data_IF_558617302155
#
_entry.id   IF_558617302155
#
_cell.length_a   1.000
_cell.length_b   1.000
_cell.length_c   1.000
_cell.angle_alpha   90.00
_cell.angle_beta   90.00
_cell.angle_gamma   90.00
#
_symmetry.space_group_name_H-M   'P 1'
#
loop_
_entity.id
_entity.type
_entity.pdbx_description
1 polymer ?
#
# COMPACT_ATOMS: atom_id res chain seq x y z
N UNK A 1 13.46 31.61 -67.72
CA UNK A 1 12.20 30.66 -67.59
C UNK A 1 11.81 31.46 -66.16
N UNK A 2 11.21 31.91 -66.82
CA UNK A 2 10.41 32.93 -64.99
C UNK A 2 9.17 32.24 -64.51
N UNK A 3 10.09 31.84 -63.29
CA UNK A 3 8.44 31.00 -62.36
C UNK A 3 8.38 32.19 -61.36
N UNK A 4 6.85 32.56 -61.90
CA UNK A 4 6.28 33.14 -61.19
C UNK A 4 5.72 33.20 -59.95
N UNK A 5 5.84 33.68 -58.70
CA UNK A 5 5.53 33.96 -57.16
C UNK A 5 4.18 34.00 -57.01
N UNK A 6 3.80 33.01 -56.24
CA UNK A 6 2.26 34.08 -56.15
C UNK A 6 2.08 34.00 -54.41
N UNK A 7 1.21 35.53 -54.70
CA UNK A 7 0.91 36.53 -53.13
C UNK A 7 -0.32 35.68 -52.40
N UNK A 8 -0.52 35.65 -51.44
CA UNK A 8 -1.16 35.75 -50.11
C UNK A 8 -3.12 36.16 -50.45
N UNK A 9 -3.35 35.07 -49.87
CA UNK A 9 -4.76 35.45 -49.28
C UNK A 9 -4.80 35.76 -47.86
N UNK A 10 -5.58 36.73 -47.26
CA UNK A 10 -6.22 37.23 -45.80
C UNK A 10 -7.21 36.37 -45.26
N UNK A 11 -6.81 36.11 -43.89
CA UNK A 11 -7.46 35.34 -42.88
C UNK A 11 -8.91 36.18 -42.52
N UNK A 12 -9.82 36.07 -42.29
CA UNK A 12 -10.80 36.34 -41.67
C UNK A 12 -11.29 36.78 -40.28
N UNK A 13 -11.27 38.21 -39.48
CA UNK A 13 -11.80 39.01 -38.59
C UNK A 13 -12.17 38.05 -37.56
N UNK A 14 -11.72 38.24 -36.13
CA UNK A 14 -12.10 38.12 -35.03
C UNK A 14 -13.40 38.30 -34.44
N UNK A 15 -14.26 38.02 -33.76
CA UNK A 15 -15.85 38.47 -33.25
C UNK A 15 -15.25 38.44 -31.68
N UNK A 16 -15.23 39.69 -31.29
CA UNK A 16 -15.52 41.01 -30.28
C UNK A 16 -17.04 40.60 -29.48
N UNK A 17 -16.91 39.84 -28.79
CA UNK A 17 -18.87 39.70 -28.30
C UNK A 17 -18.52 41.13 -27.05
N UNK A 18 -18.86 42.25 -27.64
CA UNK A 18 -19.68 43.57 -26.73
C UNK A 18 -20.06 43.07 -25.40
N UNK A 19 -18.81 44.37 -24.45
CA UNK A 19 -19.89 44.53 -23.06
C UNK A 19 -20.98 46.11 -23.49
N UNK A 20 -21.72 45.31 -23.69
CA UNK A 20 -22.68 46.70 -23.31
C UNK A 20 -22.93 48.02 -22.15
N UNK A 21 -22.11 49.08 -22.64
CA UNK A 21 -22.39 50.09 -21.38
C UNK A 21 -24.01 50.79 -21.40
N UNK A 22 -24.44 51.29 -20.57
CA UNK A 22 -25.56 52.91 -20.24
C UNK A 22 -24.96 53.11 -18.81
N UNK A 23 -24.64 53.96 -18.43
CA UNK A 23 -24.70 55.20 -17.60
C UNK A 23 -26.24 55.65 -17.64
N UNK A 24 -26.77 56.79 -16.79
CA UNK A 24 -25.88 57.21 -15.27
C UNK A 24 -27.26 57.36 -13.80
N UNK A 25 -26.60 57.77 -13.26
CA UNK A 25 -27.34 58.03 -11.69
C UNK A 25 -27.35 59.89 -12.13
N UNK A 26 -28.53 59.93 -11.24
CA UNK A 26 -28.59 61.29 -10.43
C UNK A 26 -30.13 60.76 -9.07
N UNK A 27 -29.80 61.35 -8.12
CA UNK A 27 -30.86 61.39 -6.72
C UNK A 27 -32.28 61.52 -6.57
N UNK A 28 -33.05 61.36 -5.90
CA UNK A 28 -34.29 61.24 -5.21
C UNK A 28 -33.90 60.86 -3.77
N UNK A 29 -34.10 61.70 -2.84
CA UNK A 29 -34.72 62.60 -2.34
C UNK A 29 -35.88 61.94 -1.04
N UNK A 30 -34.95 61.88 0.33
CA UNK A 30 -35.64 62.26 1.39
C UNK A 30 -36.99 62.58 1.31
N UNK A 31 -38.59 62.60 2.21
CA UNK A 31 -39.03 63.18 3.20
C UNK A 31 -39.48 62.84 4.57
N UNK A 32 -38.76 63.77 5.26
CA UNK A 32 -39.33 63.96 6.66
C UNK A 32 -40.59 64.28 6.96
N UNK A 33 -41.61 63.84 7.50
CA UNK A 33 -42.79 64.45 7.56
C UNK A 33 -43.66 63.99 8.48
N UNK A 34 -43.98 64.59 9.74
CA UNK A 34 -44.56 63.90 10.57
C UNK A 34 -46.09 63.67 10.43
N UNK A 35 -46.97 63.18 11.33
CA UNK A 35 -48.12 63.62 11.85
C UNK A 35 -48.75 62.37 12.46
N UNK A 36 -48.82 61.63 13.90
CA UNK A 36 -49.75 61.32 14.35
C UNK A 36 -51.52 62.16 14.66
N UNK A 37 -52.00 61.20 14.70
CA UNK A 37 -52.71 60.67 16.21
C UNK A 37 -53.97 59.67 16.17
N UNK A 38 -54.40 58.70 16.78
CA UNK A 38 -55.60 57.79 17.52
C UNK A 38 -55.31 56.56 17.23
N UNK A 39 -56.02 55.98 18.19
CA UNK A 39 -55.60 54.87 18.28
C UNK A 39 -57.25 53.94 18.17
N UNK A 40 -57.68 53.16 17.58
CA UNK A 40 -59.06 52.28 17.20
C UNK A 40 -58.50 51.01 16.60
N UNK A 41 -58.97 49.96 17.73
CA UNK A 41 -59.09 48.62 17.95
C UNK A 41 -58.61 47.54 16.55
N UNK A 42 -57.90 46.89 16.16
CA UNK A 42 -57.91 45.92 15.21
C UNK A 42 -57.04 44.81 15.44
N UNK A 43 -57.60 43.58 15.53
CA UNK A 43 -57.19 42.30 16.05
C UNK A 43 -55.68 41.76 15.22
N UNK A 44 -54.93 40.88 15.97
CA UNK A 44 -53.63 40.60 15.28
C UNK A 44 -54.34 39.27 14.01
N UNK A 45 -53.72 40.27 12.99
CA UNK A 45 -53.99 39.02 11.63
C UNK A 45 -52.65 37.75 11.90
N UNK A 46 -53.40 36.98 11.55
CA UNK A 46 -51.96 35.40 11.51
C UNK A 46 -50.85 36.46 10.46
N UNK A 47 -49.70 36.67 11.34
CA UNK A 47 -48.24 36.53 10.69
C UNK A 47 -48.04 35.31 9.66
N UNK A 48 -48.26 35.45 8.45
CA UNK A 48 -47.31 34.30 7.23
C UNK A 48 -45.79 34.38 7.92
N UNK A 49 -46.08 33.09 8.16
CA UNK A 49 -44.59 32.45 8.86
C UNK A 49 -43.69 32.64 7.78
N UNK A 50 -43.17 33.76 8.09
CA UNK A 50 -41.29 33.57 7.33
C UNK A 50 -41.12 32.17 6.98
N UNK A 51 -41.01 31.59 5.43
CA UNK A 51 -40.34 30.64 4.61
C UNK A 51 -39.57 30.16 5.94
N UNK A 52 -40.06 28.77 6.69
CA UNK A 52 -38.64 28.01 7.08
C UNK A 52 -37.83 27.84 6.58
N UNK A 53 -36.56 28.87 6.60
CA UNK A 53 -35.55 28.67 6.04
C UNK A 53 -34.80 27.37 6.67
N UNK A 54 -34.52 26.32 5.47
CA UNK A 54 -33.81 25.05 6.28
C UNK A 54 -32.90 25.21 6.95
N UNK A 55 -32.72 25.29 8.04
CA UNK A 55 -31.53 25.37 8.90
C UNK A 55 -30.77 24.07 8.12
N UNK A 56 -29.47 24.70 7.69
CA UNK A 56 -28.57 24.20 6.83
C UNK A 56 -27.56 23.75 8.02
N UNK A 57 -28.55 23.12 8.76
CA UNK A 57 -27.38 21.61 10.13
C UNK A 57 -27.02 21.02 8.68
N UNK A 58 -25.42 20.67 8.84
CA UNK A 58 -25.37 19.63 8.00
C UNK A 58 -25.42 18.27 8.36
N UNK A 59 -26.20 17.81 6.92
CA UNK A 59 -27.04 16.21 7.43
C UNK A 59 -25.84 15.65 7.65
N UNK A 60 -26.04 15.01 9.23
CA UNK A 60 -25.28 13.80 9.24
C UNK A 60 -25.23 12.39 8.22
N UNK A 61 -23.95 12.58 7.42
CA UNK A 61 -23.77 11.77 7.16
C UNK A 61 -23.88 9.82 7.88
N UNK A 62 -24.29 9.65 7.41
CA UNK A 62 -23.86 7.59 8.31
C UNK A 62 -22.52 7.77 7.90
N UNK A 63 -22.25 6.52 8.90
CA UNK A 63 -20.52 6.15 8.23
C UNK A 63 -20.57 5.60 6.58
N UNK A 64 -21.65 4.71 6.36
CA UNK A 64 -21.54 3.80 5.09
C UNK A 64 -21.99 5.40 4.25
N UNK A 65 -22.62 5.97 4.01
CA UNK A 65 -22.63 7.59 3.43
C UNK A 65 -21.15 8.58 3.15
N UNK A 66 -21.01 8.25 4.30
CA UNK A 66 -19.46 9.30 4.71
C UNK A 66 -18.22 8.47 3.86
N UNK A 67 -18.59 6.73 3.74
CA UNK A 67 -17.88 5.96 3.34
C UNK A 67 -17.33 6.09 1.80
N UNK A 68 -18.64 5.75 1.45
CA UNK A 68 -19.13 6.08 0.16
C UNK A 68 -19.09 7.39 -1.05
N UNK A 69 -19.32 8.67 0.20
CA UNK A 69 -18.71 9.71 -0.86
C UNK A 69 -16.88 9.96 -0.67
N UNK A 70 -16.19 9.35 0.45
CA UNK A 70 -15.26 9.22 0.38
C UNK A 70 -14.09 8.37 -0.85
N UNK A 71 -14.91 7.21 -1.35
CA UNK A 71 -14.76 6.37 -2.01
C UNK A 71 -14.50 6.62 -3.28
N UNK A 72 -15.97 7.55 -3.81
CA UNK A 72 -16.27 8.28 -5.09
C UNK A 72 -15.34 9.23 -5.47
N UNK A 73 -14.91 10.34 -4.36
CA UNK A 73 -13.82 11.00 -4.70
C UNK A 73 -12.66 10.59 -5.07
N UNK A 74 -12.07 9.93 -4.15
CA UNK A 74 -10.67 9.45 -4.27
C UNK A 74 -10.31 8.50 -5.13
N UNK A 75 -11.38 7.17 -5.29
CA UNK A 75 -10.49 5.92 -6.05
C UNK A 75 -10.43 6.74 -7.58
N UNK A 76 -10.72 6.80 -7.92
CA UNK A 76 -10.37 7.29 -9.91
C UNK A 76 -9.16 8.16 -9.52
N UNK A 77 -8.81 9.06 -8.83
CA UNK A 77 -7.63 9.83 -8.69
C UNK A 77 -6.41 8.64 -8.49
N UNK A 78 -6.61 7.51 -7.00
CA UNK A 78 -5.85 6.67 -6.60
C UNK A 78 -5.73 5.40 -7.71
N UNK A 79 -6.90 5.16 -8.04
CA UNK A 79 -5.80 3.77 -9.52
C UNK A 79 -5.22 4.48 -10.75
N UNK A 80 -4.91 5.32 -10.67
CA UNK A 80 -4.46 6.82 -11.57
C UNK A 80 -2.80 6.92 -11.02
N UNK A 81 -2.66 7.01 -9.91
CA UNK A 81 -1.65 7.30 -8.99
C UNK A 81 -0.87 5.76 -8.98
N UNK A 82 -1.92 4.34 -8.36
CA UNK A 82 -1.39 2.95 -8.24
C UNK A 82 -1.40 2.32 -9.55
N UNK A 83 -1.38 2.84 -10.62
CA UNK A 83 -1.39 2.61 -12.11
C UNK A 83 0.62 3.43 -12.39
N UNK A 84 0.44 4.12 -12.41
CA UNK A 84 2.09 5.19 -12.43
C UNK A 84 2.97 4.27 -11.52
N UNK A 85 2.47 3.89 -10.34
CA UNK A 85 3.41 2.74 -9.53
C UNK A 85 3.62 1.73 -9.78
N UNK A 86 2.30 0.69 -10.81
CA UNK A 86 2.76 -0.80 -11.04
C UNK A 86 2.82 -0.66 -12.27
N UNK A 87 2.51 0.40 -13.54
CA UNK A 87 2.18 -0.23 -14.95
C UNK A 87 1.21 -0.86 -15.33
N UNK A 88 0.55 -1.49 -14.24
CA UNK A 88 -0.75 -2.33 -14.28
C UNK A 88 -2.47 -2.34 -13.80
N UNK A 89 -3.22 -1.88 -14.66
CA UNK A 89 -4.28 -2.06 -14.95
C UNK A 89 -5.37 -2.42 -13.50
N UNK A 90 -5.25 -3.51 -13.51
CA UNK A 90 -6.02 -4.48 -12.47
C UNK A 90 -5.24 -4.60 -11.55
N UNK A 91 -3.94 -4.52 -11.08
CA UNK A 91 -3.09 -4.48 -9.94
C UNK A 91 -3.98 -3.47 -8.83
N UNK A 92 -3.30 -2.09 -10.29
CA UNK A 92 -3.93 -0.78 -9.62
C UNK A 92 -5.23 -0.57 -9.06
N UNK A 93 -5.94 -1.40 -9.57
CA UNK A 93 -7.57 -1.06 -9.25
C UNK A 93 -7.66 -1.88 -7.91
N UNK A 94 -7.35 -3.19 -8.16
CA UNK A 94 -7.00 -4.05 -6.33
C UNK A 94 -6.34 -3.74 -5.34
N UNK A 95 -5.45 -2.84 -5.85
CA UNK A 95 -4.62 -1.65 -4.62
C UNK A 95 -5.41 -1.50 -3.65
N UNK A 96 -6.24 -0.02 -4.77
CA UNK A 96 -7.07 0.72 -3.91
C UNK A 96 -8.11 0.03 -3.67
N UNK A 97 -8.86 -0.92 -4.16
CA UNK A 97 -10.02 -1.75 -3.34
C UNK A 97 -9.29 -2.66 -2.16
N UNK A 98 -8.46 -2.91 -1.96
CA UNK A 98 -7.40 -3.31 -0.85
C UNK A 98 -7.47 -2.52 0.23
N UNK A 99 -7.08 -0.95 -0.57
CA UNK A 99 -6.98 -0.21 0.70
C UNK A 99 -8.49 0.52 1.29
N UNK A 100 -9.42 0.68 0.48
CA UNK A 100 -10.69 1.05 0.93
C UNK A 100 -11.48 -0.01 1.73
N UNK A 101 -11.27 -1.63 1.72
CA UNK A 101 -11.55 -2.34 2.51
C UNK A 101 -10.99 -2.31 3.63
N UNK A 102 -9.24 -2.27 3.90
CA UNK A 102 -8.58 -1.70 4.89
C UNK A 102 -9.79 -0.13 5.71
N UNK A 103 -9.59 0.79 4.83
CA UNK A 103 -10.22 1.35 5.37
C UNK A 103 -11.99 1.62 6.32
N UNK A 104 -12.86 0.35 5.61
CA UNK A 104 -14.24 -0.03 5.90
C UNK A 104 -13.95 -0.76 7.22
N UNK A 105 -13.37 -1.38 7.71
CA UNK A 105 -12.54 -2.28 8.58
C UNK A 105 -12.29 -1.37 9.71
N UNK A 106 -11.36 0.01 9.32
CA UNK A 106 -10.72 0.80 10.63
C UNK A 106 -11.72 2.03 10.18
N UNK A 107 -13.24 1.74 10.09
CA UNK A 107 -13.85 3.05 9.79
C UNK A 107 -13.61 4.08 11.09
N UNK A 108 -13.88 3.77 11.90
CA UNK A 108 -14.64 4.40 13.27
C UNK A 108 -12.90 5.90 13.19
N UNK A 109 -11.67 4.89 13.12
CA UNK A 109 -10.24 5.66 13.14
C UNK A 109 -10.20 6.38 12.13
N UNK A 110 -10.38 6.23 10.74
CA UNK A 110 -9.99 6.94 9.40
C UNK A 110 -10.87 7.94 9.25
N UNK A 111 -12.20 7.45 10.09
CA UNK A 111 -13.63 8.74 10.02
C UNK A 111 -13.18 10.11 11.03
N UNK A 112 -12.39 9.66 11.76
CA UNK A 112 -11.80 11.06 12.53
C UNK A 112 -10.43 11.54 12.23
N UNK A 113 -9.37 10.67 11.58
CA UNK A 113 -8.36 11.40 10.51
C UNK A 113 -8.50 12.93 10.35
N UNK A 114 -7.16 13.55 10.11
CA UNK A 114 -7.14 14.73 9.87
C UNK A 114 -7.36 14.58 8.17
N UNK A 115 -6.34 13.43 7.39
CA UNK A 115 -6.87 13.62 6.17
C UNK A 115 -6.92 11.95 5.77
N UNK A 116 -8.40 11.73 5.89
CA UNK A 116 -8.80 10.17 5.52
C UNK A 116 -8.53 9.76 3.99
N UNK A 117 -8.12 10.58 3.21
CA UNK A 117 -7.56 10.76 1.67
C UNK A 117 -5.98 10.35 1.88
N UNK A 118 -5.33 10.82 2.42
CA UNK A 118 -3.93 10.49 2.70
C UNK A 118 -3.82 9.23 3.80
N UNK A 119 -4.16 9.04 4.23
CA UNK A 119 -4.69 7.37 4.68
C UNK A 119 -4.77 6.55 4.09
N UNK A 120 -5.86 6.66 2.61
CA UNK A 120 -6.27 5.50 2.18
C UNK A 120 -5.14 5.42 1.12
N UNK A 121 -4.54 6.74 0.34
CA UNK A 121 -3.87 6.78 -0.10
C UNK A 121 -2.20 5.77 0.73
N UNK A 122 -1.52 6.34 1.15
CA UNK A 122 -0.65 5.27 2.29
C UNK A 122 -0.98 4.13 1.71
N UNK A 123 -2.25 3.70 2.41
CA UNK A 123 -2.63 1.97 2.08
C UNK A 123 -2.21 1.41 1.01
N UNK A 124 -2.91 2.06 0.33
CA UNK A 124 -3.00 2.06 -1.34
C UNK A 124 -1.76 1.80 -2.28
N UNK A 125 -0.57 2.90 -1.65
CA UNK A 125 0.48 2.80 -2.46
C UNK A 125 1.27 1.49 -1.73
N UNK A 126 1.57 1.24 -0.37
CA UNK A 126 2.10 0.25 0.70
C UNK A 126 1.41 -1.07 -0.72
N UNK A 127 0.47 -1.07 -0.67
CA UNK A 127 -0.73 -2.07 -1.61
C UNK A 127 -0.27 -2.34 -2.57
N UNK A 128 0.34 -1.45 -3.66
CA UNK A 128 0.61 -1.37 -4.85
C UNK A 128 2.03 -1.76 -4.90
N UNK A 129 2.82 -1.44 -4.24
CA UNK A 129 4.08 -1.51 -4.16
C UNK A 129 4.46 -2.67 -3.55
N UNK A 130 4.14 -3.71 -2.95
CA UNK A 130 3.82 -4.70 -2.16
C UNK A 130 4.58 -5.94 -2.84
N UNK A 131 5.65 -6.26 -2.78
CA UNK A 131 7.02 -7.31 -2.97
C UNK A 131 6.01 -8.76 -3.05
N UNK A 132 5.71 -9.13 -2.46
CA UNK A 132 4.27 -10.23 -2.76
C UNK A 132 3.87 -10.15 -4.09
N UNK A 133 3.69 -9.11 -5.09
CA UNK A 133 2.97 -9.41 -6.02
C UNK A 133 3.32 -10.33 -7.27
N UNK A 134 4.96 -9.94 -6.88
CA UNK A 134 6.32 -11.69 -7.59
C UNK A 134 5.86 -12.34 -7.76
N UNK A 135 4.79 -13.25 -6.71
CA UNK A 135 4.58 -14.47 -6.31
C UNK A 135 3.37 -14.80 -6.92
N UNK A 136 2.49 -14.01 -7.05
CA UNK A 136 1.04 -14.11 -7.90
C UNK A 136 0.98 -14.82 -9.01
N UNK A 137 0.67 -15.71 -9.79
CA UNK A 137 0.38 -16.26 -10.97
C UNK A 137 -0.11 -15.46 -12.11
N UNK A 138 -1.44 -14.74 -11.31
CA UNK A 138 -2.37 -14.04 -12.48
C UNK A 138 -1.42 -12.69 -12.62
N UNK A 139 -0.39 -12.56 -12.02
CA UNK A 139 0.57 -11.03 -12.22
C UNK A 139 1.69 -11.04 -13.05
N UNK A 140 2.13 -12.95 -13.96
CA UNK A 140 3.17 -12.73 -14.38
C UNK A 140 2.97 -12.61 -16.06
N UNK A 141 1.72 -12.55 -16.41
CA UNK A 141 1.59 -12.40 -17.82
C UNK A 141 1.37 -10.51 -17.83
N UNK A 142 2.10 -9.80 -18.85
CA UNK A 142 2.13 -8.57 -19.04
C UNK A 142 0.76 -7.70 -19.35
N UNK A 143 0.89 -6.72 -19.10
CA UNK A 143 -0.44 -6.01 -19.73
C UNK A 143 0.09 -5.70 -21.44
N UNK A 144 -1.78 -5.35 -22.24
CA UNK A 144 -1.01 -4.52 -23.50
C UNK A 144 -0.21 -3.16 -22.46
N UNK A 145 0.76 -2.71 -23.09
CA UNK A 145 1.17 -1.35 -22.56
C UNK A 145 0.15 -0.18 -23.37
N UNK A 146 0.62 1.33 -22.90
CA UNK A 146 -0.29 2.35 -23.38
C UNK A 146 -0.02 2.14 -24.82
N UNK A 147 -1.66 2.78 -25.18
CA UNK A 147 -1.28 2.53 -26.95
C UNK A 147 -0.09 3.39 -27.70
N UNK A 148 -0.14 5.13 -27.21
CA UNK A 148 0.73 6.03 -27.67
C UNK A 148 2.10 5.69 -26.85
N UNK A 149 2.77 5.62 -27.89
CA UNK A 149 4.39 5.40 -27.58
C UNK A 149 5.03 6.48 -26.92
N UNK A 150 4.54 7.83 -26.70
CA UNK A 150 5.27 8.63 -25.40
C UNK A 150 4.75 7.97 -24.43
N UNK A 151 3.70 7.59 -23.88
CA UNK A 151 3.19 7.15 -22.95
C UNK A 151 3.63 5.56 -22.42
N UNK A 152 4.64 5.56 -23.26
CA UNK A 152 5.01 3.72 -23.06
C UNK A 152 6.44 4.55 -22.46
N UNK A 153 6.89 4.87 -23.30
CA UNK A 153 8.27 5.32 -22.80
C UNK A 153 8.48 6.24 -21.23
N UNK A 154 7.60 6.57 -21.29
CA UNK A 154 7.47 7.79 -19.69
C UNK A 154 6.91 6.13 -18.44
N UNK A 155 6.41 5.61 -18.62
CA UNK A 155 5.96 4.50 -17.73
C UNK A 155 7.05 3.39 -17.57
N UNK A 156 7.40 3.22 -19.00
CA UNK A 156 8.61 2.58 -18.92
C UNK A 156 10.18 3.40 -17.95
N UNK A 157 10.18 4.27 -18.24
CA UNK A 157 11.31 4.95 -17.15
C UNK A 157 10.81 5.24 -16.22
N UNK A 158 9.65 5.67 -15.41
CA UNK A 158 8.93 5.48 -14.26
C UNK A 158 9.14 3.65 -13.22
N UNK A 159 8.75 2.79 -14.43
CA UNK A 159 8.87 1.47 -13.86
C UNK A 159 10.49 0.63 -13.32
N UNK A 160 11.17 1.52 -14.50
CA UNK A 160 12.77 1.44 -13.87
C UNK A 160 13.26 1.34 -12.97
N UNK A 161 12.94 2.88 -12.23
CA UNK A 161 13.31 3.48 -10.69
C UNK A 161 12.91 2.60 -10.12
N UNK A 162 13.79 2.61 -8.66
CA UNK A 162 13.31 1.48 -8.04
C UNK A 162 12.30 2.00 -6.88
N UNK A 163 11.62 1.06 -6.26
CA UNK A 163 10.17 1.60 -5.79
C UNK A 163 10.17 2.74 -5.07
N UNK A 164 10.93 2.86 -3.52
CA UNK A 164 10.69 3.89 -3.59
C UNK A 164 11.16 5.44 -3.71
N UNK A 165 12.16 5.21 -4.96
CA UNK A 165 12.39 6.61 -5.69
C UNK A 165 10.79 6.97 -6.59
N UNK A 166 10.44 5.85 -7.24
CA UNK A 166 9.29 6.09 -7.93
C UNK A 166 7.68 6.62 -7.21
N UNK A 167 8.02 5.92 -5.90
CA UNK A 167 7.13 6.44 -4.69
C UNK A 167 6.79 8.01 -4.56
N UNK A 168 7.97 8.41 -4.18
CA UNK A 168 8.80 9.44 -4.21
C UNK A 168 8.37 10.74 -5.64
N UNK A 169 8.25 10.41 -6.18
CA UNK A 169 8.70 11.10 -7.53
C UNK A 169 6.76 11.09 -7.76
N UNK A 170 6.29 10.05 -7.70
CA UNK A 170 4.81 10.02 -7.48
C UNK A 170 3.67 10.89 -6.98
N UNK A 171 4.55 11.08 -5.69
CA UNK A 171 3.41 12.11 -4.61
C UNK A 171 4.51 13.27 -4.87
N UNK A 172 5.18 13.77 -5.05
CA UNK A 172 5.89 14.66 -5.17
C UNK A 172 5.22 15.86 -6.60
N UNK A 173 5.79 14.93 -7.85
CA UNK A 173 5.80 15.56 -8.87
C UNK A 173 4.09 15.67 -9.43
N UNK A 174 3.73 13.90 -8.95
CA UNK A 174 2.39 13.15 -9.52
C UNK A 174 1.34 14.24 -8.53
N UNK A 175 1.09 13.76 -7.57
CA UNK A 175 0.00 14.09 -6.54
C UNK A 175 0.15 15.62 -6.16
N UNK A 176 1.45 16.61 -6.26
CA UNK A 176 1.58 18.09 -5.83
C UNK A 176 1.74 17.81 -4.28
N UNK A 177 2.39 17.00 -3.23
CA UNK A 177 2.45 17.22 -2.50
C UNK A 177 3.66 17.80 -1.85
N UNK A 178 3.74 18.35 -0.77
CA UNK A 178 4.98 19.38 -0.28
C UNK A 178 6.07 18.19 0.39
N UNK A 179 7.29 18.67 0.11
CA UNK A 179 8.36 17.74 0.44
C UNK A 179 8.47 17.05 1.87
N UNK A 180 7.75 17.94 3.02
CA UNK A 180 7.60 17.23 4.48
C UNK A 180 7.12 16.42 4.42
N UNK A 181 5.51 17.06 3.75
CA UNK A 181 4.46 15.50 3.38
C UNK A 181 4.57 14.43 2.69
N UNK A 182 5.36 14.36 1.64
CA UNK A 182 6.25 13.35 0.82
C UNK A 182 7.27 12.64 1.84
N UNK A 183 7.68 13.04 2.84
CA UNK A 183 8.51 12.72 3.70
C UNK A 183 7.79 11.89 4.84
N UNK A 184 6.85 12.31 5.10
CA UNK A 184 6.06 11.72 6.20
C UNK A 184 5.21 10.14 6.06
N UNK A 185 5.29 10.42 4.34
CA UNK A 185 4.73 9.39 3.75
C UNK A 185 4.93 7.97 3.16
N UNK A 186 6.62 8.94 3.33
CA UNK A 186 7.26 7.61 2.89
C UNK A 186 8.47 6.92 4.03
N UNK A 187 8.16 7.26 4.91
CA UNK A 187 8.50 7.28 6.25
C UNK A 187 9.93 7.43 6.24
N UNK A 188 10.61 8.64 5.13
CA UNK A 188 11.66 9.38 5.62
C UNK A 188 11.72 10.26 6.27
N UNK A 189 13.48 10.70 6.30
CA UNK A 189 13.49 12.27 6.32
C UNK A 189 13.47 13.21 5.45
N UNK A 190 13.51 14.45 5.57
CA UNK A 190 12.89 15.55 4.38
C UNK A 190 14.08 14.96 3.58
N UNK A 191 15.57 15.93 4.21
CA UNK A 191 16.45 15.10 3.03
C UNK A 191 16.99 14.01 2.75
N UNK A 192 16.51 12.91 2.65
CA UNK A 192 16.19 11.45 2.66
C UNK A 192 15.20 11.46 1.18
N UNK A 193 14.53 12.38 1.63
CA UNK A 193 12.76 12.49 0.01
C UNK A 193 13.75 13.16 -0.98
N UNK A 194 14.14 14.30 -0.36
CA UNK A 194 14.99 14.99 -1.67
C UNK A 194 15.80 14.66 -2.49
N UNK A 195 16.91 14.18 -1.64
CA UNK A 195 17.55 13.25 -2.50
C UNK A 195 17.13 12.10 -3.45
N UNK A 196 16.08 11.08 -2.65
CA UNK A 196 15.39 10.41 -3.68
C UNK A 196 14.59 10.94 -4.90
N UNK A 197 14.39 12.24 -4.58
CA UNK A 197 13.20 12.98 -5.84
C UNK A 197 14.57 13.39 -6.74
N UNK A 198 15.64 14.43 -6.52
CA UNK A 198 16.98 14.49 -7.54
C UNK A 198 16.90 13.30 -8.44
N UNK A 199 17.18 12.40 -7.59
CA UNK A 199 17.66 11.48 -8.55
C UNK A 199 16.67 10.58 -9.22
N UNK A 200 15.91 10.38 -8.91
CA UNK A 200 14.56 9.89 -9.56
C UNK A 200 14.01 10.73 -10.91
N UNK A 201 14.22 12.20 -11.03
CA UNK A 201 14.20 12.84 -11.79
C UNK A 201 15.33 13.20 -12.76
N UNK A 202 16.24 12.90 -12.10
CA UNK A 202 17.75 12.72 -13.10
C UNK A 202 17.58 11.35 -13.72
N UNK A 203 17.13 10.13 -13.36
CA UNK A 203 17.44 9.41 -14.27
C UNK A 203 15.75 9.31 -14.86
N UNK A 204 14.76 9.87 -14.71
CA UNK A 204 14.08 9.68 -15.81
C UNK A 204 14.18 11.17 -16.73
N UNK A 205 15.13 11.96 -16.68
CA UNK A 205 15.25 13.06 -17.76
C UNK A 205 16.90 12.58 -18.63
N UNK A 206 17.41 11.27 -18.01
CA UNK A 206 18.10 10.95 -19.22
C UNK A 206 18.19 9.69 -19.65
N UNK A 207 16.63 9.23 -19.74
CA UNK A 207 15.58 8.71 -20.79
C UNK A 207 14.91 9.69 -21.78
N UNK A 208 14.65 10.74 -20.76
CA UNK A 208 13.29 11.79 -21.40
C UNK A 208 13.75 13.11 -21.14
N UNK A 209 14.63 13.66 -21.88
CA UNK A 209 15.27 15.13 -21.70
C UNK A 209 14.06 16.26 -21.69
N UNK A 210 13.20 15.56 -22.45
CA UNK A 210 12.25 16.77 -22.56
C UNK A 210 10.96 17.14 -21.24
N UNK A 211 11.58 15.90 -20.31
CA UNK A 211 10.95 15.91 -19.29
C UNK A 211 11.45 16.30 -18.08
N UNK A 212 13.05 17.16 -18.39
CA UNK A 212 13.72 17.65 -17.14
C UNK A 212 12.99 18.53 -16.78
N UNK A 213 12.25 19.71 -17.12
CA UNK A 213 11.44 20.38 -16.19
C UNK A 213 10.18 20.00 -15.75
N UNK A 214 10.27 20.75 -14.11
CA UNK A 214 9.16 19.57 -13.43
C UNK A 214 7.63 19.66 -13.55
N UNK A 215 7.12 20.70 -14.08
CA UNK A 215 6.70 21.51 -14.85
C UNK A 215 5.44 20.27 -16.11
N UNK A 216 6.81 20.15 -16.91
CA UNK A 216 6.23 19.16 -18.08
C UNK A 216 6.50 17.86 -17.36
N UNK A 217 6.99 17.39 -16.58
CA UNK A 217 6.58 16.23 -15.82
C UNK A 217 5.54 15.91 -15.68
N UNK A 218 5.17 16.42 -14.36
CA UNK A 218 3.69 17.07 -13.64
C UNK A 218 2.59 16.73 -14.54
N UNK A 219 2.80 17.71 -15.89
CA UNK A 219 1.79 17.86 -16.23
C UNK A 219 1.77 16.31 -17.40
N UNK A 220 2.77 15.58 -17.87
CA UNK A 220 2.80 14.55 -18.51
C UNK A 220 2.53 13.42 -17.68
N UNK A 221 2.51 13.20 -16.28
CA UNK A 221 2.04 12.28 -15.49
C UNK A 221 0.72 12.48 -15.62
N UNK A 222 -0.07 13.42 -15.20
CA UNK A 222 -1.62 13.61 -15.21
C UNK A 222 -2.12 12.97 -16.30
N UNK A 223 -1.33 13.56 -17.50
CA UNK A 223 -1.93 13.27 -18.90
C UNK A 223 -1.61 11.39 -19.06
N UNK A 224 -0.64 10.87 -19.03
CA UNK A 224 -0.49 9.04 -19.11
C UNK A 224 -2.03 8.25 -18.41
N UNK A 225 -1.77 9.19 -16.86
CA UNK A 225 -2.95 8.54 -16.09
C UNK A 225 -4.25 8.57 -16.01
N UNK A 226 -4.08 9.94 -17.08
CA UNK A 226 -5.79 10.40 -17.48
C UNK A 226 -6.17 9.63 -18.65
N UNK A 227 -5.69 9.35 -19.74
CA UNK A 227 -5.60 8.53 -20.80
C UNK A 227 -5.92 6.96 -20.74
N UNK A 228 -5.93 6.53 -19.41
CA UNK A 228 -5.64 5.41 -19.33
C UNK A 228 -7.43 5.43 -19.05
N UNK A 229 -8.40 4.18 -19.32
CA UNK A 229 -9.65 4.25 -19.24
C UNK A 229 -9.64 2.93 -17.35
N UNK A 230 -9.16 4.02 -16.07
CA UNK A 230 -9.19 2.67 -15.06
C UNK A 230 -10.32 3.00 -14.34
N UNK A 231 -11.52 2.33 -14.49
CA UNK A 231 -12.30 2.47 -13.76
C UNK A 231 -12.19 1.93 -12.68
N UNK A 232 -12.45 2.67 -11.46
CA UNK A 232 -12.55 2.07 -9.91
C UNK A 232 -14.15 1.43 -9.82
N UNK A 233 -14.10 -0.04 -8.91
CA UNK A 233 -15.37 -1.00 -8.47
C UNK A 233 -16.12 0.09 -8.14
N UNK A 234 -17.32 -0.50 -7.69
CA UNK A 234 -18.51 0.36 -7.34
C UNK A 234 -18.30 0.51 -5.44
N UNK A 235 -18.46 1.12 -5.03
CA UNK A 235 -18.60 1.18 -3.74
C UNK A 235 -19.04 0.78 -2.74
N UNK A 236 -20.51 -0.04 -3.26
CA UNK A 236 -21.19 -1.27 -2.68
C UNK A 236 -20.14 -2.68 -2.56
N UNK A 237 -19.64 -2.96 -3.89
CA UNK A 237 -18.81 -4.25 -3.51
C UNK A 237 -17.67 -3.88 -2.95
N UNK A 238 -17.19 -2.83 -2.66
CA UNK A 238 -16.12 -2.82 -1.54
C UNK A 238 -16.23 -3.13 -0.31
N UNK A 239 -17.61 -2.18 0.71
CA UNK A 239 -18.02 -2.50 1.23
C UNK A 239 -18.47 -3.91 1.88
N UNK A 240 -19.53 -4.39 0.81
CA UNK A 240 -20.03 -6.05 0.98
C UNK A 240 -18.96 -6.76 1.17
N UNK A 241 -18.11 -6.70 0.24
CA UNK A 241 -17.06 -7.63 -0.56
C UNK A 241 -15.91 -7.40 0.97
N UNK A 242 -15.69 -6.78 1.98
CA UNK A 242 -14.63 -6.67 2.61
C UNK A 242 -15.94 -7.31 4.21
N UNK A 243 -16.81 -7.60 4.57
CA UNK A 243 -17.59 -7.44 5.51
C UNK A 243 -17.73 -9.12 5.13
N UNK A 244 -17.97 -9.65 3.68
CA UNK A 244 -17.75 -11.30 3.47
C UNK A 244 -16.43 -11.72 4.18
N UNK A 245 -15.76 -10.99 3.35
CA UNK A 245 -13.74 -11.85 3.67
C UNK A 245 -13.49 -11.69 4.77
N UNK A 246 -14.49 -10.70 5.84
CA UNK A 246 -13.98 -10.76 7.61
C UNK A 246 -14.18 -12.13 7.93
N UNK A 247 -15.81 -11.81 7.69
CA UNK A 247 -16.67 -13.10 8.18
C UNK A 247 -16.20 -14.39 7.85
N UNK A 248 -15.61 -14.71 6.62
CA UNK A 248 -14.98 -15.69 6.45
C UNK A 248 -13.91 -15.92 6.47
N UNK A 249 -13.19 -15.28 7.10
CA UNK A 249 -11.42 -14.88 7.84
C UNK A 249 -11.95 -15.65 9.09
N UNK A 250 -12.77 -14.51 10.07
CA UNK A 250 -13.44 -15.24 11.33
C UNK A 250 -14.12 -16.89 11.35
N UNK A 251 -14.47 -17.28 10.10
CA UNK A 251 -15.16 -18.47 10.40
C UNK A 251 -13.88 -19.65 10.11
N UNK A 252 -13.06 -19.08 9.40
CA UNK A 252 -12.24 -19.93 9.03
C UNK A 252 -10.89 -20.61 10.29
N UNK A 253 -10.69 -19.31 11.12
CA UNK A 253 -9.83 -18.98 12.01
C UNK A 253 -10.35 -20.37 12.98
N UNK A 254 -11.51 -20.05 13.34
CA UNK A 254 -12.79 -20.80 14.05
C UNK A 254 -12.44 -22.24 13.45
N UNK A 255 -12.47 -22.77 12.03
CA UNK A 255 -12.70 -23.94 11.85
C UNK A 255 -11.40 -24.91 12.17
N UNK A 256 -9.96 -23.54 11.70
CA UNK A 256 -8.61 -24.45 11.79
C UNK A 256 -8.21 -24.36 13.32
N UNK A 257 -8.66 -23.84 14.35
CA UNK A 257 -8.92 -23.81 16.03
C UNK A 257 -9.73 -24.62 16.53
N UNK A 258 -10.42 -25.60 15.69
CA UNK A 258 -11.15 -26.64 16.10
C UNK A 258 -10.81 -27.60 15.23
N UNK A 259 -10.19 -27.86 13.97
CA UNK A 259 -9.43 -28.57 13.60
C UNK A 259 -8.39 -28.99 14.31
N UNK A 260 -7.19 -28.33 14.93
CA UNK A 260 -6.24 -28.37 15.82
C UNK A 260 -6.47 -28.92 16.93
N UNK A 261 -7.38 -28.48 17.73
CA UNK A 261 -8.30 -29.11 18.70
C UNK A 261 -8.60 -30.73 18.82
N UNK A 262 -9.10 -30.95 17.61
CA UNK A 262 -9.47 -32.18 17.21
C UNK A 262 -8.24 -32.88 17.09
N UNK A 263 -7.46 -32.90 16.80
CA UNK A 263 -5.99 -33.33 16.22
C UNK A 263 -5.13 -34.05 17.25
N UNK A 264 -4.79 -32.75 18.07
CA UNK A 264 -4.64 -32.99 19.26
C UNK A 264 -4.88 -33.96 20.48
N UNK A 265 -6.64 -33.95 20.69
CA UNK A 265 -7.47 -34.60 21.10
C UNK A 265 -7.35 -36.33 20.72
N UNK A 266 -7.08 -36.42 19.21
CA UNK A 266 -6.83 -37.64 18.55
C UNK A 266 -5.83 -38.11 18.72
N UNK A 267 -4.74 -37.39 18.81
CA UNK A 267 -3.00 -38.05 19.24
C UNK A 267 -2.86 -38.37 20.77
N UNK A 268 -3.57 -37.66 21.44
CA UNK A 268 -3.90 -37.94 23.22
C UNK A 268 -4.27 -39.26 23.09
N UNK A 269 -5.24 -39.40 22.44
CA UNK A 269 -6.30 -41.20 22.67
C UNK A 269 -5.57 -42.01 21.59
N UNK A 270 -4.64 -41.79 20.37
CA UNK A 270 -4.30 -43.02 19.95
C UNK A 270 -2.46 -43.18 20.26
N UNK A 271 -2.10 -42.00 20.52
CA UNK A 271 -0.19 -42.15 20.50
C UNK A 271 -0.38 -43.50 21.65
N UNK A 272 0.69 -44.25 21.45
CA UNK A 272 1.28 -44.84 22.31
C UNK A 272 1.90 -44.67 23.51
N UNK A 273 1.68 -44.68 24.63
CA UNK A 273 1.99 -44.10 25.58
C UNK A 273 3.41 -44.52 26.49
N UNK A 274 4.03 -45.58 25.59
CA UNK A 274 4.88 -46.49 25.91
C UNK A 274 5.64 -46.46 24.67
N UNK A 275 7.26 -45.89 24.62
CA UNK A 275 7.98 -46.24 24.03
C UNK A 275 8.69 -47.78 23.98
N UNK A 276 8.77 -48.53 23.31
CA UNK A 276 9.47 -49.39 23.37
C UNK A 276 10.34 -49.73 22.06
N UNK A 277 12.08 -49.42 22.91
CA UNK A 277 13.09 -49.55 21.82
C UNK A 277 13.02 -50.39 20.49
N UNK A 278 13.30 -49.70 19.63
CA UNK A 278 13.64 -51.35 18.42
C UNK A 278 14.65 -52.00 18.99
N UNK A 279 14.73 -53.26 19.01
CA UNK A 279 16.24 -54.36 19.61
C UNK A 279 16.86 -53.95 18.67
N UNK A 280 17.79 -53.80 18.19
CA UNK A 280 18.73 -52.86 17.66
C UNK A 280 19.14 -54.97 17.10
N UNK A 281 19.86 -55.35 15.80
CA UNK A 281 19.92 -56.33 15.30
C UNK A 281 20.96 -56.91 16.09
N UNK A 282 21.38 -58.04 16.43
CA UNK A 282 22.28 -58.73 16.94
C UNK A 282 23.70 -58.71 15.97
N UNK A 283 24.94 -57.40 16.05
CA UNK A 283 25.77 -57.18 15.60
C UNK A 283 26.88 -58.06 16.81
N UNK A 284 27.55 -59.38 15.61
CA UNK A 284 28.66 -59.82 16.66
C UNK A 284 29.48 -58.73 16.63
N UNK A 285 29.75 -58.92 18.28
CA UNK A 285 31.06 -57.93 18.56
C UNK A 285 32.27 -58.16 18.05
N UNK A 286 33.02 -58.24 17.11
CA UNK A 286 33.81 -58.75 16.22
C UNK A 286 35.31 -57.68 16.94
N UNK A 287 35.98 -58.35 17.08
CA UNK A 287 37.37 -57.64 18.13
C UNK A 287 37.39 -58.08 19.64
N UNK A 288 36.74 -58.95 19.95
CA UNK A 288 36.62 -59.32 21.52
C UNK A 288 37.75 -60.55 21.36
N UNK A 289 38.61 -59.85 22.33
CA UNK A 289 40.17 -61.22 22.10
C UNK A 289 39.50 -61.95 22.68
N UNK A 290 40.00 -63.18 22.05
CA UNK A 290 39.55 -65.01 22.49
C UNK A 290 39.26 -64.77 24.32
N UNK A 291 38.57 -64.82 24.67
CA UNK A 291 38.68 -64.92 25.89
C UNK A 291 40.00 -66.00 26.47
N UNK A 292 40.87 -64.94 26.71
CA UNK A 292 42.48 -65.69 27.16
C UNK A 292 42.36 -66.55 28.23
N UNK A 293 42.52 -67.87 27.81
CA UNK A 293 42.18 -69.01 28.83
C UNK A 293 42.34 -69.14 30.18
N UNK A 294 41.92 -69.52 31.24
CA UNK A 294 41.82 -69.60 32.66
C UNK A 294 42.78 -70.42 32.88
N UNK A 295 44.16 -69.89 32.49
CA UNK A 295 45.38 -70.76 32.96
C UNK A 295 46.03 -70.03 32.79
N UNK A 296 47.63 -70.28 33.75
CA UNK A 296 48.38 -69.53 34.29
C UNK A 296 49.28 -68.87 32.96
N UNK A 297 49.92 -67.49 32.83
CA UNK A 297 50.08 -66.68 31.76
C UNK A 297 51.35 -67.41 31.33
N UNK A 298 51.32 -67.46 29.69
CA UNK A 298 52.58 -68.04 29.40
C UNK A 298 53.76 -66.59 29.52
N UNK A 299 55.10 -67.41 29.62
CA UNK A 299 56.31 -67.57 30.20
C UNK A 299 56.19 -65.79 29.27
N UNK A 300 55.83 -65.75 27.93
CA UNK A 300 55.49 -64.31 27.38
C UNK A 300 54.65 -62.96 28.06
N UNK A 301 53.66 -63.92 28.20
CA UNK A 301 52.90 -62.98 28.55
C UNK A 301 53.18 -62.11 30.44
N UNK A 302 54.11 -63.40 31.09
CA UNK A 302 54.76 -62.65 32.76
C UNK A 302 55.91 -61.81 31.99
N UNK A 303 56.39 -62.17 30.96
CA UNK A 303 57.33 -60.99 30.28
C UNK A 303 56.90 -59.52 30.35
N UNK A 304 55.90 -59.80 29.23
CA UNK A 304 55.46 -58.69 28.88
C UNK A 304 54.78 -57.84 29.94
N UNK A 305 54.05 -58.88 31.05
CA UNK A 305 53.54 -57.92 32.29
C UNK A 305 54.33 -57.27 32.84
N UNK A 306 55.58 -57.76 32.82
CA UNK A 306 56.82 -57.10 33.90
C UNK A 306 57.54 -55.92 33.13
N UNK A 307 57.40 -56.13 32.00
CA UNK A 307 57.81 -54.93 31.16
C UNK A 307 57.22 -53.49 31.15
N UNK A 308 55.40 -54.20 31.06
CA UNK A 308 54.22 -52.94 30.95
C UNK A 308 54.48 -52.31 32.79
N UNK A 309 54.55 -53.12 33.68
CA UNK A 309 54.38 -52.94 35.03
C UNK A 309 55.85 -51.91 34.94
N UNK A 310 57.05 -52.23 34.83
CA UNK A 310 57.94 -51.24 34.64
C UNK A 310 57.94 -50.02 33.91
N UNK A 311 57.40 -49.77 32.78
CA UNK A 311 56.99 -48.94 32.13
C UNK A 311 56.40 -47.76 32.58
N UNK A 312 54.67 -48.48 33.19
CA UNK A 312 53.95 -47.87 34.23
C UNK A 312 54.78 -46.67 35.14
N UNK A 313 55.84 -47.43 35.69
CA UNK A 313 56.76 -46.73 36.97
C UNK A 313 56.87 -45.65 36.18
N UNK A 314 57.25 -45.34 35.04
CA UNK A 314 58.12 -43.97 34.03
C UNK A 314 56.88 -43.10 33.45
N UNK A 315 55.89 -43.61 33.78
CA UNK A 315 54.55 -43.07 32.55
C UNK A 315 54.33 -41.68 33.12
N UNK A 316 53.87 -40.65 32.52
CA UNK A 316 53.48 -39.00 33.04
C UNK A 316 52.10 -39.00 33.76
N UNK A 317 52.52 -38.59 34.50
CA UNK A 317 51.20 -38.45 36.10
C UNK A 317 49.84 -38.79 35.62
N UNK A 318 49.44 -39.48 36.23
CA UNK A 318 47.89 -39.53 35.85
C UNK A 318 47.25 -38.40 35.79
N UNK A 319 46.20 -38.02 34.97
CA UNK A 319 45.79 -36.53 35.13
C UNK A 319 44.30 -37.21 35.73
N UNK A 320 44.06 -36.61 37.15
CA UNK A 320 42.80 -37.32 37.16
C UNK A 320 41.56 -36.25 37.08
N UNK A 321 40.41 -36.71 37.35
CA UNK A 321 39.09 -36.04 35.97
C UNK A 321 38.57 -34.93 37.13
N UNK A 322 39.27 -33.51 37.41
CA UNK A 322 38.44 -32.49 37.85
C UNK A 322 36.61 -32.61 38.33
N UNK A 323 36.23 -32.99 38.98
CA UNK A 323 34.73 -32.79 39.19
C UNK A 323 34.36 -31.50 38.73
N UNK A 324 33.22 -31.14 38.03
CA UNK A 324 32.66 -29.34 37.74
C UNK A 324 31.23 -29.64 38.23
#
# INVERSE_FOLDING_TARGET
>A
MVTTQTPAGPPPSGNRRRLRRSRPLTPVQEPAGRTAPGPADTEPEPRAGLPDVPSDQPRQLTPAQAFDALYAFCAPALVRQTYLLTGRRELAREAVERAFQLAWQRWPDVARDRDPAGWVRAVAYDCALSPWHRFRPRHRSPEPPPADPADRELLHALLTLPPAYRRTLVLYDGVGLDLPETAAETEASTPAAASRLTHAREAVAARLPELADPAALHRRLLELASAERLGAARPTHVRTGSERRNVFWTRAAIAFTVTIVGATTLTLRTAPTRYEPPIAPAQAVRGVPAVGGMGPLSREDRELREKLRKAETSGPERVFPEAR
#
